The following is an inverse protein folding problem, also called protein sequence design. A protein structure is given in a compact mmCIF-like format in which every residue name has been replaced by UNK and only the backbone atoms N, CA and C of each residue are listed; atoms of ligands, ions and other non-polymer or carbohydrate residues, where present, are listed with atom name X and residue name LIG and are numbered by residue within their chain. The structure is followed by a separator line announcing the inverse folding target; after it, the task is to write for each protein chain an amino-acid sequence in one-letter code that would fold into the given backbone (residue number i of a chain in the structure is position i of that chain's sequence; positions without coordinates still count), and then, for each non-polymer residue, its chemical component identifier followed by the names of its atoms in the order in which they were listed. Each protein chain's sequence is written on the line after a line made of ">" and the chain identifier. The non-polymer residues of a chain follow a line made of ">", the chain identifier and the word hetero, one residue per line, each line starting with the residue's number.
data_IF_743812570608
#
_entry.id   IF_743812570608
#
_cell.length_a   1.000
_cell.length_b   1.000
_cell.length_c   1.000
_cell.angle_alpha   90.00
_cell.angle_beta   90.00
_cell.angle_gamma   90.00
#
_symmetry.space_group_name_H-M   'P 1'
#
loop_
_entity.id
_entity.type
_entity.pdbx_description
1 polymer ?
#
# COMPACT_ATOMS: atom_id res chain seq x y z
N UNK A 1 16.08 0.52 14.32
CA UNK A 1 15.04 1.43 14.56
C UNK A 1 13.56 0.98 13.56
N UNK A 2 12.82 1.27 14.04
CA UNK A 2 11.56 0.56 13.03
C UNK A 2 11.37 1.40 11.75
N UNK A 3 12.32 1.68 11.23
CA UNK A 3 13.11 2.44 9.61
C UNK A 3 14.55 2.07 9.47
N UNK A 4 14.66 1.19 8.49
CA UNK A 4 16.06 1.27 7.94
C UNK A 4 16.00 2.27 6.71
N UNK A 5 15.71 3.55 7.01
CA UNK A 5 15.97 4.55 6.17
C UNK A 5 15.19 4.35 4.64
N UNK A 6 14.61 3.21 4.33
CA UNK A 6 14.11 2.74 3.33
C UNK A 6 12.60 3.00 3.27
N UNK A 7 11.80 3.62 2.13
CA UNK A 7 10.29 3.05 1.64
C UNK A 7 9.96 2.13 1.80
N UNK A 8 10.91 0.88 1.43
CA UNK A 8 9.95 -0.68 1.39
C UNK A 8 9.69 -0.84 2.48
N UNK A 9 8.84 -0.67 3.28
CA UNK A 9 8.16 -0.72 4.40
C UNK A 9 6.73 0.07 3.90
N UNK A 10 7.07 1.08 3.71
CA UNK A 10 5.69 1.80 4.21
C UNK A 10 4.66 1.40 2.67
N UNK A 11 5.53 1.10 1.47
CA UNK A 11 5.32 0.41 0.18
C UNK A 11 4.69 -1.03 0.59
N UNK A 12 5.14 -2.11 1.19
CA UNK A 12 4.84 -2.97 1.66
C UNK A 12 3.47 -2.79 2.93
N UNK A 13 3.65 -2.14 3.47
CA UNK A 13 2.12 -2.28 4.58
C UNK A 13 1.26 -1.66 3.81
N UNK A 14 1.51 -0.35 3.08
CA UNK A 14 0.57 0.46 1.99
C UNK A 14 -0.19 -0.72 0.80
N UNK A 15 0.21 -1.14 0.59
CA UNK A 15 -0.01 -3.03 -0.14
C UNK A 15 -1.15 -3.78 0.51
N UNK A 16 0.12 -4.03 1.82
CA UNK A 16 -1.45 -4.79 2.32
C UNK A 16 -2.51 -4.21 2.93
N UNK A 17 -2.67 -3.09 3.11
CA UNK A 17 -3.55 -2.16 3.60
C UNK A 17 -4.95 -2.43 2.39
N UNK A 18 -4.49 -1.96 0.58
CA UNK A 18 -4.43 -2.11 -0.03
C UNK A 18 -5.57 -3.75 -0.58
N UNK A 19 -4.66 -4.41 -0.47
CA UNK A 19 -5.22 -5.82 -0.84
C UNK A 19 -6.15 -6.41 -0.01
N UNK A 20 -6.40 -5.88 1.71
CA UNK A 20 -7.43 -6.45 2.55
C UNK A 20 -9.03 -5.73 1.92
N UNK A 21 -8.67 -4.77 1.68
CA UNK A 21 -9.88 -4.09 0.91
C UNK A 21 -10.30 -4.47 -0.72
N UNK A 22 -9.78 -5.20 -1.34
CA UNK A 22 -9.72 -5.39 -3.02
C UNK A 22 -11.13 -5.88 -3.25
N UNK A 23 -11.61 -6.56 -2.75
CA UNK A 23 -13.00 -6.69 -3.41
C UNK A 23 -14.03 -5.90 -3.79
N UNK A 24 -13.83 -5.37 -1.95
CA UNK A 24 -14.11 -3.73 -1.68
C UNK A 24 -14.10 -2.62 -2.48
N UNK A 25 -12.99 -2.66 -3.23
CA UNK A 25 -12.49 -1.81 -4.10
C UNK A 25 -12.79 -2.18 -5.73
N UNK A 26 -13.00 -3.62 -5.94
CA UNK A 26 -12.94 -3.68 -7.19
C UNK A 26 -14.80 -3.67 -7.36
N UNK A 27 -15.67 -4.03 -6.44
CA UNK A 27 -17.01 -4.07 -6.62
C UNK A 27 -17.84 -2.59 -6.46
N UNK A 28 -17.12 -1.16 -6.39
CA UNK A 28 -17.42 0.44 -6.65
C UNK A 28 -17.35 0.47 -7.79
N UNK A 29 -18.50 1.24 -7.75
CA UNK A 29 -18.99 1.75 -9.73
C UNK A 29 -18.71 3.40 -9.48
N UNK A 30 -18.74 4.15 -8.38
CA UNK A 30 -18.71 5.68 -8.10
C UNK A 30 -17.39 5.85 -7.40
N UNK A 31 -16.87 7.10 -7.86
CA UNK A 31 -15.41 7.88 -6.65
C UNK A 31 -16.06 7.79 -5.67
N UNK A 32 -17.43 8.70 -5.46
CA UNK A 32 -17.61 8.56 -4.16
C UNK A 32 -17.52 7.54 -2.82
N UNK A 33 -17.92 6.30 -3.76
CA UNK A 33 -17.57 4.65 -3.33
C UNK A 33 -16.58 4.53 -3.08
N UNK A 34 -15.67 4.95 -3.76
CA UNK A 34 -14.13 4.32 -3.69
C UNK A 34 -13.66 4.98 -2.52
N UNK A 35 -14.17 6.42 -2.13
CA UNK A 35 -13.76 7.54 -1.26
C UNK A 35 -13.55 6.27 -0.19
N UNK A 36 -15.18 6.07 0.16
CA UNK A 36 -15.52 6.18 1.32
C UNK A 36 -15.03 4.30 1.62
N UNK A 37 -14.54 3.42 0.65
CA UNK A 37 -13.87 2.49 1.18
C UNK A 37 -12.46 2.89 1.32
N UNK A 38 -12.06 3.95 0.90
CA UNK A 38 -10.45 3.90 1.08
C UNK A 38 -10.66 4.42 2.75
N UNK A 39 -11.56 5.52 2.96
CA UNK A 39 -11.43 5.14 4.12
C UNK A 39 -11.82 4.74 5.23
N UNK A 40 -12.54 3.50 4.99
CA UNK A 40 -12.42 2.11 5.89
C UNK A 40 -11.25 1.32 6.04
N UNK A 41 -9.97 1.31 4.89
CA UNK A 41 -9.08 0.77 4.76
C UNK A 41 -8.01 1.26 6.07
N UNK A 42 -7.92 2.64 6.69
CA UNK A 42 -7.34 2.96 8.07
C UNK A 42 -7.99 1.86 9.17
N UNK A 43 -9.49 1.67 9.46
CA UNK A 43 -10.41 1.22 10.19
C UNK A 43 -10.20 -0.47 10.37
N UNK A 44 -10.19 -1.16 9.21
CA UNK A 44 -9.87 -2.40 9.65
C UNK A 44 -9.51 -3.01 10.58
N UNK A 45 -10.16 -3.88 11.00
CA UNK A 45 -9.00 -5.04 11.80
C UNK A 45 -8.07 -5.33 11.11
N UNK A 46 -7.42 -5.86 9.97
CA UNK A 46 -6.17 -5.80 9.46
C UNK A 46 -5.72 -4.47 10.06
N UNK A 47 -6.15 -2.99 9.67
CA UNK A 47 -4.96 -1.98 10.26
C UNK A 47 -4.83 -1.81 11.65
N UNK A 48 -5.73 -1.91 12.31
CA UNK A 48 -5.91 -2.15 13.84
C UNK A 48 -4.93 -3.10 15.03
N UNK A 49 -4.82 -4.46 14.46
CA UNK A 49 -3.82 -5.28 14.62
C UNK A 49 -2.92 -5.39 14.16
N UNK A 50 -1.75 -4.38 14.41
CA UNK A 50 -0.40 -4.05 13.90
C UNK A 50 0.61 -5.07 13.45
N UNK A 51 0.26 -6.35 14.39
CA UNK A 51 1.52 -7.41 14.76
C UNK A 51 0.95 -8.19 13.01
N UNK A 52 -0.32 -8.73 13.08
CA UNK A 52 -1.17 -8.99 11.47
C UNK A 52 -0.46 -8.62 10.69
N UNK A 53 -0.68 -7.19 10.65
CA UNK A 53 -0.32 -6.54 9.25
C UNK A 53 0.96 -6.79 9.12
N UNK A 54 1.98 -6.28 9.89
CA UNK A 54 3.28 -6.63 9.72
C UNK A 54 3.96 -7.97 9.61
N UNK A 55 3.00 -9.19 9.77
CA UNK A 55 3.64 -10.07 9.23
C UNK A 55 2.92 -10.81 7.76
N UNK A 56 1.60 -9.57 7.38
CA UNK A 56 1.64 -9.54 5.98
C UNK A 56 2.28 -9.07 5.12
N UNK A 57 2.81 -7.88 5.64
CA UNK A 57 3.52 -6.80 5.01
C UNK A 57 4.52 -7.91 4.86
N UNK A 58 5.88 -8.43 5.41
CA UNK A 58 6.22 -8.64 5.03
C UNK A 58 6.67 -9.61 4.22
N UNK A 59 5.64 -10.50 3.85
CA UNK A 59 5.31 -11.61 2.60
C UNK A 59 5.53 -10.60 1.66
N UNK A 60 5.35 -9.20 1.23
CA UNK A 60 5.29 -8.33 0.43
C UNK A 60 6.56 -8.56 -0.46
N UNK A 61 6.86 -8.84 -1.91
CA UNK A 61 7.58 -8.54 -2.76
C UNK A 61 7.81 -7.09 -3.55
N UNK A 62 8.41 -6.23 -2.68
CA UNK A 62 8.45 -5.30 -2.95
C UNK A 62 10.29 -4.84 -2.56
N UNK A 63 10.53 -4.57 -3.50
CA UNK A 63 12.16 -4.42 -3.13
C UNK A 63 12.24 -2.80 -3.46
N UNK A 64 13.86 -2.29 -3.17
CA UNK A 64 14.06 -0.97 -3.71
C UNK A 64 14.50 -0.78 -4.88
N UNK A 65 14.76 -1.51 -5.28
CA UNK A 65 15.10 -1.31 -6.56
C UNK A 65 13.84 -1.41 -7.55
N UNK A 66 13.08 -1.95 -7.42
CA UNK A 66 11.56 -1.54 -7.66
C UNK A 66 10.77 -0.31 -8.01
N UNK A 67 10.88 0.29 -6.17
CA UNK A 67 10.80 1.78 -6.47
C UNK A 67 11.31 2.71 -7.20
N UNK A 68 12.61 2.76 -7.02
CA UNK A 68 14.00 3.31 -7.93
C UNK A 68 13.44 3.43 -9.20
N UNK A 69 12.89 2.21 -10.02
CA UNK A 69 12.47 2.19 -11.01
C UNK A 69 10.89 2.48 -11.46
N UNK A 70 10.38 2.44 -10.79
CA UNK A 70 9.23 3.23 -10.68
C UNK A 70 9.18 4.80 -10.42
N UNK A 71 10.35 5.41 -9.69
CA UNK A 71 10.03 6.83 -9.78
C UNK A 71 11.11 7.29 -11.06
N UNK A 72 12.21 6.45 -11.43
CA UNK A 72 12.53 7.13 -12.77
C UNK A 72 11.72 6.94 -13.98
N UNK A 73 10.46 6.15 -13.95
CA UNK A 73 9.44 6.59 -15.05
C UNK A 73 8.47 7.20 -14.53
N UNK A 74 8.73 8.31 -13.61
CA UNK A 74 7.44 9.28 -13.39
C UNK A 74 8.38 11.12 -13.48
N UNK A 75 10.05 10.51 -13.54
CA UNK A 75 10.26 11.64 -13.71
C UNK A 75 10.35 11.70 -15.25
N UNK A 76 10.15 13.17 -15.42
CA UNK A 76 9.94 13.36 -16.67
C UNK A 76 11.39 13.73 -17.70
N UNK A 77 11.14 12.93 -18.83
CA UNK A 77 12.55 13.54 -19.67
C UNK A 77 12.88 15.22 -20.08
N UNK A 78 13.22 15.49 -18.92
CA UNK A 78 13.76 17.11 -19.03
C UNK A 78 14.56 17.09 -20.36
N UNK A 79 14.25 16.74 -21.59
CA UNK A 79 15.00 16.99 -23.10
C UNK A 79 14.22 18.70 -23.59
#
# INVERSE_FOLDING_TARGET
>A
MIYDGNDVWLFRVTICLIRSHQRKIGNVKTLEQLVRVFQEVSRSRKALYCHQLIESAKAEKVSQTMIDELRAMCEPDDG
#
